data_IF_185232758579
#
_entry.id   IF_185232758579
#
_cell.length_a   1.000
_cell.length_b   1.000
_cell.length_c   1.000
_cell.angle_alpha   90.00
_cell.angle_beta   90.00
_cell.angle_gamma   90.00
#
_symmetry.space_group_name_H-M   'P 1'
#
loop_
_entity.id
_entity.type
_entity.pdbx_description
1 polymer ?
#
# COMPACT_ATOMS: atom_id res chain seq x y z
N UNK A 1 -2.70 -26.66 -26.54
CA UNK A 1 -2.90 -25.10 -26.42
C UNK A 1 -2.59 -25.20 -25.22
N UNK A 2 -1.85 -24.39 -24.10
CA UNK A 2 -2.09 -24.23 -22.58
C UNK A 2 -2.22 -22.63 -22.88
N UNK A 3 -3.71 -22.56 -22.18
CA UNK A 3 -4.47 -21.52 -22.28
C UNK A 3 -3.28 -20.68 -21.16
N UNK A 4 -3.39 -19.76 -21.63
CA UNK A 4 -2.56 -18.21 -20.79
C UNK A 4 -3.05 -17.73 -19.61
N UNK A 5 -2.19 -18.27 -18.55
CA UNK A 5 -3.16 -17.64 -17.10
C UNK A 5 -3.26 -16.12 -17.10
N UNK A 6 -4.17 -16.07 -16.66
CA UNK A 6 -4.41 -14.47 -16.16
C UNK A 6 -3.12 -13.88 -15.28
N UNK A 7 -2.54 -12.63 -15.56
CA UNK A 7 -1.64 -11.84 -14.98
C UNK A 7 -1.78 -11.50 -13.56
N UNK A 8 -0.61 -11.84 -12.43
CA UNK A 8 -0.71 -11.73 -11.03
C UNK A 8 -1.14 -10.02 -11.03
N UNK A 9 -1.78 -9.93 -10.02
CA UNK A 9 -1.91 -8.62 -9.48
C UNK A 9 -1.35 -7.86 -8.15
N UNK A 10 -0.53 -6.68 -8.32
CA UNK A 10 -0.05 -5.94 -7.10
C UNK A 10 -1.25 -4.52 -6.53
N UNK A 11 -1.43 -4.89 -5.54
CA UNK A 11 -1.96 -3.90 -4.87
C UNK A 11 -1.10 -3.28 -4.01
N UNK A 12 -0.15 -2.33 -4.59
CA UNK A 12 0.83 -1.23 -3.79
C UNK A 12 0.74 -0.29 -3.46
N UNK A 13 -0.38 -0.26 -2.09
CA UNK A 13 -1.04 1.05 -1.54
C UNK A 13 0.03 1.50 -0.28
N UNK A 14 -0.83 2.46 0.29
CA UNK A 14 0.02 3.27 1.40
C UNK A 14 -1.19 3.07 2.49
N UNK A 15 -0.57 2.70 3.79
CA UNK A 15 -1.63 3.01 5.04
C UNK A 15 -2.58 3.52 4.61
N UNK A 16 -3.82 3.54 5.10
CA UNK A 16 -4.33 4.28 4.63
C UNK A 16 -5.09 5.30 4.06
N UNK A 17 -4.84 4.41 2.75
CA UNK A 17 -5.40 4.95 1.43
C UNK A 17 -6.70 4.20 1.06
N UNK A 18 -7.80 3.76 1.69
CA UNK A 18 -8.83 2.58 1.20
C UNK A 18 -8.68 1.43 1.02
N UNK A 19 -7.13 0.98 0.93
CA UNK A 19 -6.82 -0.39 0.13
C UNK A 19 -7.35 -1.62 1.09
N UNK A 20 -8.20 -1.31 2.34
CA UNK A 20 -8.86 -2.73 2.86
C UNK A 20 -10.44 -1.91 2.15
N UNK A 21 -10.57 -1.27 2.15
CA UNK A 21 -12.07 -1.29 1.11
C UNK A 21 -12.03 -1.44 0.26
N UNK A 22 -10.95 -1.73 -0.54
CA UNK A 22 -10.61 -1.90 -2.52
C UNK A 22 -10.69 -3.69 -2.35
N UNK A 23 -9.90 -3.87 -1.25
CA UNK A 23 -9.89 -5.82 -1.09
C UNK A 23 -11.18 -6.46 -0.44
N UNK A 24 -12.09 -4.94 0.22
CA UNK A 24 -13.46 -5.81 0.78
C UNK A 24 -14.83 -5.80 -0.50
N UNK A 25 -14.44 -4.83 -1.23
CA UNK A 25 -15.21 -4.62 -2.78
C UNK A 25 -14.58 -5.74 -3.61
N UNK A 26 -13.60 -6.68 -3.86
CA UNK A 26 -13.07 -7.09 -5.12
C UNK A 26 -13.09 -9.13 -3.79
N UNK A 27 -13.85 -8.65 -2.70
CA UNK A 27 -14.10 -9.99 -2.12
C UNK A 27 -14.54 -11.61 -2.65
N UNK A 28 -15.43 -11.10 -2.95
CA UNK A 28 -16.00 -12.22 -3.96
C UNK A 28 -15.74 -13.12 -5.74
N UNK A 29 -14.76 -12.32 -5.97
CA UNK A 29 -13.43 -12.66 -7.29
C UNK A 29 -13.11 -14.04 -6.45
N UNK A 30 -12.91 -15.08 -7.53
CA UNK A 30 -12.64 -16.63 -6.44
C UNK A 30 -11.56 -17.09 -7.88
N UNK A 31 -11.62 -15.90 -8.93
CA UNK A 31 -10.29 -16.25 -10.14
C UNK A 31 -8.83 -16.28 -9.65
N UNK A 32 -8.61 -16.12 -8.44
CA UNK A 32 -7.20 -15.54 -7.64
C UNK A 32 -7.29 -16.12 -6.59
N UNK A 33 -5.65 -16.55 -5.98
CA UNK A 33 -5.30 -16.89 -4.69
C UNK A 33 -4.93 -15.19 -3.78
N UNK A 34 -5.10 -15.41 -2.67
CA UNK A 34 -5.10 -14.20 -2.30
C UNK A 34 -3.48 -13.85 -1.06
N UNK A 35 -2.69 -13.10 -1.46
CA UNK A 35 -1.60 -12.76 -0.57
C UNK A 35 -1.45 -11.41 -0.33
N UNK A 36 -1.24 -11.13 0.78
CA UNK A 36 -0.91 -10.40 1.58
C UNK A 36 -0.02 -10.05 2.79
N UNK A 37 0.36 -9.01 3.02
CA UNK A 37 1.70 -8.77 3.95
C UNK A 37 2.45 -9.27 4.42
N UNK A 38 3.16 -9.86 3.97
CA UNK A 38 4.56 -10.65 3.68
C UNK A 38 4.83 -10.38 4.50
N UNK A 39 5.68 -8.69 3.94
CA UNK A 39 7.18 -8.20 4.79
C UNK A 39 6.22 -7.19 5.98
N UNK A 40 4.93 -7.41 6.24
CA UNK A 40 4.40 -6.79 7.71
C UNK A 40 5.04 -6.86 9.35
N UNK A 41 5.22 -8.22 8.82
CA UNK A 41 5.63 -8.81 10.58
C UNK A 41 7.27 -8.14 10.50
N UNK A 42 7.94 -7.90 9.51
CA UNK A 42 9.01 -7.65 9.51
C UNK A 42 9.45 -5.88 9.74
N UNK A 43 8.19 -5.55 9.00
CA UNK A 43 8.41 -4.10 9.29
C UNK A 43 7.54 -3.38 10.73
N UNK A 44 6.97 -4.83 11.30
CA UNK A 44 6.42 -4.01 12.72
C UNK A 44 7.55 -4.92 13.95
N UNK A 45 8.48 -5.71 13.84
CA UNK A 45 9.75 -5.56 14.31
C UNK A 45 10.88 -4.48 14.57
N UNK A 46 10.85 -3.64 13.10
CA UNK A 46 11.68 -2.68 12.80
C UNK A 46 11.25 -1.77 13.74
N UNK A 47 9.75 -1.50 13.90
CA UNK A 47 8.91 -0.40 14.66
C UNK A 47 8.85 -0.42 15.41
N UNK A 48 8.96 -1.90 16.28
CA UNK A 48 9.28 -1.90 18.11
C UNK A 48 10.15 -2.40 18.95
N UNK A 49 11.23 -3.22 17.80
CA UNK A 49 12.05 -3.74 18.38
C UNK A 49 13.41 -2.98 18.25
N UNK A 50 14.06 -2.22 17.37
CA UNK A 50 14.91 -1.44 16.76
C UNK A 50 14.65 -0.38 15.85
N UNK A 51 13.41 0.10 16.11
CA UNK A 51 12.91 1.81 15.70
C UNK A 51 13.38 2.56 16.41
N UNK A 52 14.66 2.69 17.21
CA UNK A 52 15.54 3.75 18.05
C UNK A 52 16.21 4.60 17.44
N UNK A 53 16.78 3.42 16.49
CA UNK A 53 18.07 3.90 16.37
C UNK A 53 18.60 3.88 14.80
N UNK A 54 19.39 4.05 13.84
CA UNK A 54 19.59 3.40 12.31
C UNK A 54 19.73 1.98 12.13
N UNK A 55 19.51 1.32 11.54
CA UNK A 55 19.90 -0.26 11.48
C UNK A 55 21.54 -0.15 11.47
N UNK A 56 22.11 0.41 11.37
CA UNK A 56 23.64 0.57 10.83
C UNK A 56 24.40 -0.12 12.22
N UNK A 57 23.98 1.37 13.15
CA UNK A 57 24.28 1.19 14.79
C UNK A 57 22.91 -0.36 15.49
N UNK A 58 22.39 -1.34 15.23
CA UNK A 58 22.19 -2.32 15.58
C UNK A 58 22.04 -3.24 15.07
N UNK A 59 23.69 -3.94 15.06
CA UNK A 59 23.51 -4.69 13.95
C UNK A 59 22.80 -6.54 14.21
N UNK A 60 22.95 -7.05 15.08
CA UNK A 60 22.30 -8.13 15.67
C UNK A 60 20.48 -8.29 15.36
N UNK A 61 20.02 -6.69 15.78
CA UNK A 61 18.63 -6.18 15.89
C UNK A 61 18.32 -6.57 13.87
N UNK A 62 19.46 -6.06 13.20
CA UNK A 62 19.36 -5.58 11.64
C UNK A 62 19.35 -7.24 11.05
N UNK A 63 20.10 -7.74 11.39
CA UNK A 63 20.23 -9.23 11.61
C UNK A 63 18.97 -10.34 11.31
N UNK A 64 18.14 -10.03 12.42
CA UNK A 64 16.56 -10.50 13.06
C UNK A 64 16.07 -10.09 11.94
N UNK A 65 15.82 -8.60 11.69
CA UNK A 65 15.40 -8.08 11.07
C UNK A 65 15.25 -8.68 9.39
N UNK A 66 16.35 -8.52 8.57
CA UNK A 66 16.94 -9.01 7.43
C UNK A 66 16.45 -10.50 7.29
N UNK A 67 16.52 -11.23 8.60
CA UNK A 67 16.17 -12.47 8.02
C UNK A 67 14.38 -12.67 8.10
N UNK A 68 13.72 -11.97 8.87
CA UNK A 68 12.23 -11.82 8.66
C UNK A 68 11.85 -11.47 7.34
N UNK A 69 12.83 -10.29 6.84
CA UNK A 69 12.25 -9.92 5.66
C UNK A 69 12.33 -10.99 4.42
N UNK A 70 13.47 -11.71 4.22
CA UNK A 70 13.58 -12.69 3.68
C UNK A 70 12.43 -14.27 4.30
N UNK A 71 12.09 -14.66 5.12
CA UNK A 71 11.36 -15.32 5.43
C UNK A 71 9.63 -15.07 4.81
N UNK A 72 9.45 -13.55 4.97
CA UNK A 72 8.37 -13.21 3.79
C UNK A 72 8.13 -12.93 2.87
N UNK A 73 9.67 -13.01 2.29
CA UNK A 73 9.91 -13.35 0.31
C UNK A 73 10.15 -14.78 -0.11
N UNK A 74 10.40 -15.50 0.92
CA UNK A 74 10.46 -17.08 0.44
C UNK A 74 8.75 -17.72 0.65
N UNK A 75 7.88 -16.54 1.83
CA UNK A 75 6.94 -17.47 1.70
C UNK A 75 5.86 -16.64 0.95
N UNK A 76 6.10 -15.22 0.50
CA UNK A 76 5.71 -14.71 -0.71
C UNK A 76 5.88 -15.68 -2.65
N UNK A 77 7.01 -15.85 -2.44
CA UNK A 77 6.91 -16.91 -3.53
C UNK A 77 6.42 -18.75 -3.85
N UNK A 78 5.99 -18.93 -2.44
CA UNK A 78 5.47 -19.84 -2.24
C UNK A 78 4.34 -19.45 -2.42
N UNK A 79 3.65 -18.91 -2.13
CA UNK A 79 2.26 -18.74 -2.13
C UNK A 79 1.81 -18.02 -3.83
N UNK A 80 2.63 -17.74 -4.61
CA UNK A 80 2.96 -17.66 -5.77
C UNK A 80 3.13 -18.52 -6.48
N UNK A 81 4.03 -19.76 -6.09
CA UNK A 81 3.78 -20.84 -6.89
C UNK A 81 2.74 -21.95 -6.42
N UNK A 82 1.98 -21.53 -5.32
CA UNK A 82 0.80 -22.33 -4.92
C UNK A 82 -0.33 -21.98 -5.78
N UNK A 83 -0.63 -21.00 -5.88
CA UNK A 83 -1.35 -20.48 -6.87
C UNK A 83 -1.36 -20.92 -8.72
N UNK A 84 -0.14 -20.78 -9.03
CA UNK A 84 0.01 -21.13 -10.18
C UNK A 84 -0.06 -22.77 -10.21
N UNK A 85 0.09 -23.54 -9.82
CA UNK A 85 -0.16 -25.06 -9.14
C UNK A 85 -1.71 -25.23 -9.08
N UNK A 86 -2.34 -24.12 -9.16
CA UNK A 86 -3.77 -24.21 -9.24
C UNK A 86 -4.59 -23.45 -10.42
N UNK A 87 -3.73 -23.40 -11.28
CA UNK A 87 -3.89 -22.13 -12.49
C UNK A 87 -4.58 -20.72 -12.28
N UNK A 88 -4.10 -20.22 -11.29
CA UNK A 88 -4.83 -18.78 -10.58
C UNK A 88 -3.37 -18.64 -10.54
N UNK A 89 -4.13 -16.68 -11.04
CA UNK A 89 -3.09 -15.52 -10.20
C UNK A 89 -3.08 -15.29 -8.93
N UNK A 90 -2.25 -14.62 -8.50
CA UNK A 90 -1.96 -13.79 -6.99
C UNK A 90 -1.98 -12.56 -7.30
N UNK A 91 -3.58 -12.32 -6.09
CA UNK A 91 -3.59 -11.24 -6.14
C UNK A 91 -2.63 -10.85 -4.48
N UNK A 92 -1.76 -9.64 -4.67
CA UNK A 92 -0.53 -9.49 -3.77
C UNK A 92 -1.43 -8.01 -3.25
N UNK A 93 -1.61 -7.83 -2.56
CA UNK A 93 -1.15 -6.86 -1.30
C UNK A 93 -0.54 -6.74 -0.42
N UNK A 94 0.05 -5.08 -0.26
CA UNK A 94 1.03 -4.83 1.04
C UNK A 94 1.02 -3.31 0.99
N UNK A 95 1.93 -2.60 1.86
CA UNK A 95 2.03 -1.30 2.01
C UNK A 95 3.74 -1.47 0.86
N UNK A 96 3.77 -0.24 0.48
CA UNK A 96 4.57 0.06 -1.02
C UNK A 96 6.07 0.19 -0.35
N UNK A 97 6.10 0.90 0.55
CA UNK A 97 6.97 1.13 1.49
C UNK A 97 7.70 0.10 2.61
N UNK A 98 6.49 -1.05 2.60
CA UNK A 98 6.73 -2.65 3.41
C UNK A 98 7.85 -3.40 2.34
N UNK A 99 7.82 -3.01 1.13
CA UNK A 99 8.72 -3.76 -0.40
C UNK A 99 9.61 -3.40 -0.01
N UNK A 100 9.96 -2.22 0.41
CA UNK A 100 11.28 -1.08 -0.03
C UNK A 100 12.71 -1.82 0.61
N UNK A 101 13.71 -1.69 -0.17
CA UNK A 101 15.06 -2.05 0.22
C UNK A 101 15.32 -1.45 1.47
N UNK A 102 15.79 -2.29 2.57
CA UNK A 102 15.76 -1.48 4.38
C UNK A 102 16.70 -0.81 4.51
N UNK A 103 17.60 -0.12 3.58
CA UNK A 103 18.69 1.11 4.18
C UNK A 103 17.98 2.03 3.16
N UNK A 104 17.25 2.08 2.44
CA UNK A 104 16.55 3.35 1.76
C UNK A 104 15.20 3.72 2.78
N UNK A 105 14.48 2.89 3.43
CA UNK A 105 13.70 2.96 4.48
C UNK A 105 14.63 3.57 5.81
N UNK A 106 15.85 3.09 6.45
CA UNK A 106 16.49 3.70 7.29
C UNK A 106 17.17 4.49 6.96
N UNK A 107 17.69 5.40 5.74
CA UNK A 107 18.12 6.51 5.38
C UNK A 107 17.32 7.62 5.26
N UNK A 108 15.81 7.47 4.97
CA UNK A 108 14.53 7.94 4.94
C UNK A 108 14.65 8.79 6.05
N UNK A 109 14.54 7.43 6.96
CA UNK A 109 13.79 8.21 8.56
C UNK A 109 14.92 8.97 8.86
N UNK A 110 16.43 8.43 9.04
CA UNK A 110 17.39 8.63 10.11
C UNK A 110 18.34 9.74 9.52
N UNK A 111 18.51 9.73 8.23
CA UNK A 111 19.41 10.88 7.39
C UNK A 111 21.12 10.17 7.49
N UNK A 112 20.76 9.05 8.03
CA UNK A 112 22.28 8.38 8.43
C UNK A 112 22.67 7.53 7.47
N UNK A 113 24.09 7.05 7.39
CA UNK A 113 24.63 6.41 6.50
C UNK A 113 23.84 5.12 6.50
N UNK A 114 23.67 4.87 4.99
CA UNK A 114 22.20 3.41 4.38
C UNK A 114 23.37 2.42 5.44
N UNK A 115 22.62 1.26 5.90
CA UNK A 115 22.59 0.22 6.40
C UNK A 115 22.85 -0.65 5.17
N UNK A 116 24.28 -2.20 5.32
CA UNK A 116 24.08 -2.89 4.01
C UNK A 116 22.59 -3.22 3.11
N UNK A 117 22.95 -3.39 2.07
CA UNK A 117 21.67 -3.55 1.02
C UNK A 117 21.25 -4.66 1.64
N UNK A 118 19.69 -5.34 1.06
CA UNK A 118 19.58 -6.71 1.60
C UNK A 118 19.20 -6.87 0.41
N UNK A 119 20.45 -8.43 -0.48
CA UNK A 119 19.61 -8.83 -1.36
C UNK A 119 19.31 -10.12 -1.35
N UNK A 120 18.03 -10.16 -1.76
CA UNK A 120 17.10 -12.39 -1.72
C UNK A 120 17.33 -12.40 -3.10
N UNK A 121 17.78 -11.68 -3.98
CA UNK A 121 18.09 -12.33 -5.34
C UNK A 121 19.36 -12.66 -5.94
N UNK A 122 20.20 -13.18 -6.42
CA UNK A 122 21.61 -13.21 -6.58
C UNK A 122 21.43 -11.89 -7.64
N UNK A 123 23.06 -12.44 -8.14
CA UNK A 123 23.32 -11.28 -8.95
C UNK A 123 22.85 -10.52 -10.52
N UNK A 124 21.40 -10.48 -10.46
CA UNK A 124 20.43 -10.39 -11.47
C UNK A 124 20.54 -8.89 -11.16
N UNK A 125 20.56 -8.06 -12.31
CA UNK A 125 20.23 -6.38 -12.58
C UNK A 125 18.92 -6.80 -11.65
N UNK A 126 18.86 -5.45 -10.74
CA UNK A 126 17.50 -5.13 -9.98
C UNK A 126 17.75 -3.42 -10.34
N UNK A 127 16.66 -3.01 -10.43
CA UNK A 127 16.64 -1.19 -10.64
C UNK A 127 15.43 -0.85 -9.99
N UNK A 128 14.64 -1.44 -9.16
CA UNK A 128 13.28 -1.44 -8.79
C UNK A 128 13.88 -0.92 -7.53
N UNK A 129 13.35 0.33 -6.63
CA UNK A 129 14.02 -0.18 -5.21
C UNK A 129 13.08 -1.02 -4.13
N UNK A 130 12.32 -1.82 -4.55
CA UNK A 130 11.84 -2.96 -3.97
C UNK A 130 12.62 -4.04 -3.77
N UNK A 131 12.33 -4.86 -3.27
CA UNK A 131 12.48 -6.36 -2.62
C UNK A 131 12.47 -7.40 -3.43
N UNK A 132 11.40 -7.13 -4.79
CA UNK A 132 10.74 -7.57 -5.29
C UNK A 132 11.46 -7.74 -6.61
N UNK A 133 12.08 -8.61 -7.61
CA UNK A 133 12.32 -8.79 -8.88
C UNK A 133 11.89 -8.20 -9.70
N UNK A 134 12.58 -7.37 -10.71
CA UNK A 134 11.90 -6.57 -11.41
C UNK A 134 11.63 -7.50 -12.70
N UNK A 135 11.76 -8.68 -13.31
CA UNK A 135 10.86 -9.41 -13.72
C UNK A 135 9.54 -9.79 -13.32
N UNK A 136 9.51 -9.85 -12.27
CA UNK A 136 7.83 -10.35 -11.31
C UNK A 136 6.93 -9.17 -11.43
N UNK A 137 7.76 -7.97 -10.91
CA UNK A 137 7.05 -6.63 -11.05
C UNK A 137 6.34 -6.76 -12.47
N UNK A 138 7.16 -6.55 -13.01
CA UNK A 138 6.37 -6.23 -14.41
C UNK A 138 6.25 -7.13 -15.37
N UNK A 139 5.73 -8.19 -15.05
CA UNK A 139 5.29 -9.42 -14.98
C UNK A 139 3.48 -9.45 -14.75
N UNK A 140 3.46 -8.72 -13.49
CA UNK A 140 1.98 -8.34 -12.82
C UNK A 140 1.39 -6.69 -13.12
N UNK A 141 0.53 -6.84 -13.01
CA UNK A 141 -0.92 -5.55 -12.99
C UNK A 141 -0.10 -4.86 -11.85
N UNK A 142 0.04 -3.58 -11.45
CA UNK A 142 0.51 -2.94 -10.67
C UNK A 142 -1.11 -2.32 -10.77
N UNK A 143 -1.35 -2.03 -9.14
CA UNK A 143 -2.53 -1.22 -8.40
C UNK A 143 -2.14 -0.15 -7.50
N UNK A 144 -2.06 0.84 -7.63
CA UNK A 144 -1.52 2.34 -6.81
C UNK A 144 -3.33 2.71 -6.14
N UNK A 145 -3.34 2.72 -5.26
CA UNK A 145 -4.45 3.63 -4.32
C UNK A 145 -3.70 4.35 -3.72
N UNK A 146 -3.98 5.94 -3.87
CA UNK A 146 -3.60 6.92 -3.90
C UNK A 146 -4.99 7.89 -2.69
N UNK A 147 -5.25 8.97 -1.87
CA UNK A 147 -5.86 9.54 -1.08
C UNK A 147 -5.36 10.35 -0.44
N UNK A 148 -5.98 11.60 -0.84
CA UNK A 148 -5.81 13.10 -0.60
C UNK A 148 -5.31 13.22 1.13
N UNK A 149 -4.24 13.57 0.98
CA UNK A 149 -3.01 14.11 2.14
C UNK A 149 -3.55 14.28 3.19
N UNK A 150 -4.64 15.07 3.45
CA UNK A 150 -5.37 15.77 4.71
C UNK A 150 -6.03 14.86 5.06
N UNK A 151 -7.04 13.91 4.25
CA UNK A 151 -7.53 12.73 4.76
C UNK A 151 -7.30 11.24 4.99
N UNK A 152 -5.55 11.57 4.62
CA UNK A 152 -4.62 10.29 4.79
C UNK A 152 -4.00 10.35 6.47
N UNK A 153 -3.52 11.52 6.57
CA UNK A 153 -2.36 12.22 7.60
C UNK A 153 -3.42 11.99 8.89
N UNK A 154 -4.45 12.39 8.47
CA UNK A 154 -5.42 12.50 9.68
C UNK A 154 -5.80 11.25 9.86
N UNK A 155 -6.92 10.15 9.52
CA UNK A 155 -6.67 8.95 9.24
C UNK A 155 -5.40 7.89 9.48
N UNK A 156 -4.02 8.75 9.48
CA UNK A 156 -3.08 7.86 10.22
C UNK A 156 -2.88 8.10 11.51
N UNK A 157 -2.67 9.21 11.76
CA UNK A 157 -2.81 9.90 13.34
C UNK A 157 -3.55 9.70 14.71
N UNK A 158 -5.12 9.67 14.02
CA UNK A 158 -6.40 8.85 14.73
C UNK A 158 -6.27 7.42 14.69
N UNK A 159 -5.80 6.54 14.08
CA UNK A 159 -5.34 5.15 13.89
C UNK A 159 -4.30 4.67 14.94
N UNK A 160 -3.07 5.61 14.73
CA UNK A 160 -2.25 5.39 16.07
C UNK A 160 -2.59 5.77 17.65
N UNK A 161 -3.25 6.97 17.91
CA UNK A 161 -3.83 7.13 18.75
C UNK A 161 -4.70 6.67 19.57
N UNK A 162 -5.35 5.37 18.95
CA UNK A 162 -5.94 4.40 19.64
C UNK A 162 -4.99 3.46 20.30
N UNK A 163 -4.20 3.28 19.94
CA UNK A 163 -3.21 1.80 20.24
C UNK A 163 -2.15 2.71 21.30
N UNK A 164 -1.59 3.59 20.67
CA UNK A 164 -0.45 4.50 21.92
C UNK A 164 -0.58 5.59 21.39
N UNK A 165 -0.06 6.77 22.86
CA UNK A 165 0.46 8.27 22.59
C UNK A 165 1.46 7.88 21.22
N UNK A 166 0.96 9.17 20.63
CA UNK A 166 1.87 9.58 19.11
C UNK A 166 2.86 10.65 19.97
N UNK A 167 3.86 9.95 19.54
CA UNK A 167 5.05 11.51 19.57
C UNK A 167 5.39 11.86 18.54
N UNK A 168 5.15 13.48 18.10
CA UNK A 168 5.30 13.89 16.95
C UNK A 168 6.93 14.09 16.51
N UNK A 169 7.67 13.53 17.47
CA UNK A 169 8.99 13.62 17.36
C UNK A 169 9.82 12.38 16.76
N UNK A 170 9.07 11.12 16.71
CA UNK A 170 9.05 10.06 16.82
C UNK A 170 9.42 10.18 14.87
N UNK A 171 10.46 9.40 14.51
CA UNK A 171 11.72 9.66 13.22
C UNK A 171 10.10 9.11 12.62
N UNK A 172 9.68 7.48 12.92
CA UNK A 172 8.68 7.00 11.73
C UNK A 172 7.36 7.56 11.38
N UNK A 173 7.05 9.15 12.06
CA UNK A 173 6.48 9.81 11.44
C UNK A 173 6.92 10.32 10.31
N UNK A 174 7.80 10.40 9.60
CA UNK A 174 7.84 10.57 8.19
C UNK A 174 7.43 9.93 6.98
N UNK A 175 7.12 8.20 7.66
CA UNK A 175 6.15 7.21 6.72
C UNK A 175 4.81 7.49 6.88
N UNK A 176 4.50 8.80 7.61
CA UNK A 176 3.26 8.68 7.27
C UNK A 176 2.43 9.77 6.39
N UNK A 177 1.56 9.22 5.97
CA UNK A 177 1.28 9.34 4.41
C UNK A 177 1.72 9.87 3.39
N UNK A 178 2.79 9.06 3.23
CA UNK A 178 3.94 9.23 2.45
C UNK A 178 3.37 8.69 0.60
N UNK A 179 2.91 9.36 0.03
CA UNK A 179 2.72 8.95 -1.11
C UNK A 179 3.98 8.68 -2.13
N UNK A 180 4.85 9.60 -1.56
CA UNK A 180 6.66 9.53 -2.62
C UNK A 180 6.76 8.08 -3.07
N UNK A 181 6.69 7.33 -2.12
CA UNK A 181 7.06 5.66 -2.07
C UNK A 181 6.63 5.48 -3.40
N UNK A 182 4.76 5.73 -3.28
CA UNK A 182 4.35 4.88 -4.20
C UNK A 182 4.36 5.53 -5.62
N UNK A 183 4.75 7.21 -5.90
CA UNK A 183 5.74 7.99 -6.82
C UNK A 183 6.30 7.46 -7.36
N UNK A 184 7.52 7.13 -6.28
CA UNK A 184 9.24 6.72 -6.91
C UNK A 184 8.66 5.28 -7.58
N UNK A 185 8.24 4.12 -7.43
CA UNK A 185 7.80 2.94 -7.97
C UNK A 185 6.98 2.90 -9.01
N UNK A 186 5.78 4.27 -8.66
CA UNK A 186 5.10 4.24 -10.40
C UNK A 186 6.06 4.93 -11.64
N UNK A 187 7.14 5.77 -11.37
CA UNK A 187 8.00 6.45 -12.21
C UNK A 187 8.85 5.81 -12.61
N UNK A 188 9.26 4.77 -11.44
CA UNK A 188 10.19 3.35 -12.25
C UNK A 188 9.63 2.44 -13.31
N UNK A 189 8.01 1.95 -12.95
CA UNK A 189 7.31 1.52 -14.21
C UNK A 189 7.12 2.19 -15.18
N UNK A 190 7.19 3.35 -15.28
CA UNK A 190 6.89 4.70 -16.79
C UNK A 190 9.04 4.30 -17.66
N UNK A 191 9.44 3.90 -16.35
CA UNK A 191 10.93 3.60 -17.13
C UNK A 191 11.44 3.18 -17.76
N UNK A 192 10.43 1.85 -17.05
CA UNK A 192 10.71 0.02 -17.96
C UNK A 192 9.17 -0.28 -18.87
N UNK A 193 8.40 0.75 -18.91
CA UNK A 193 6.72 -0.05 -19.12
C UNK A 193 7.57 0.75 -20.50
N UNK A 194 7.69 0.27 -21.67
CA UNK A 194 6.92 1.47 -23.01
C UNK A 194 5.78 1.81 -22.89
N UNK A 195 5.57 3.09 -23.88
CA UNK A 195 4.23 4.21 -24.09
C UNK A 195 3.27 3.36 -24.43
N UNK A 196 3.87 2.10 -25.70
CA UNK A 196 2.61 2.02 -26.25
C UNK A 196 2.02 0.47 -25.87
N UNK A 197 2.67 0.06 -24.35
CA UNK A 197 2.06 -1.41 -24.10
C UNK A 197 0.22 -1.08 -23.89
N UNK A 198 -0.33 -2.55 -24.16
CA UNK A 198 -1.92 -2.45 -24.00
C UNK A 198 -2.05 -1.72 -22.39
N UNK A 199 -3.14 -0.75 -22.53
CA UNK A 199 -3.86 -0.18 -21.60
C UNK A 199 -5.36 -0.74 -21.44
N UNK A 200 -5.52 -1.56 -22.65
CA UNK A 200 -6.77 -1.71 -22.73
C UNK A 200 -7.59 -3.31 -21.72
N UNK A 201 -8.91 -3.74 -22.31
CA UNK A 201 -9.22 -4.74 -21.51
C UNK A 201 -8.93 -5.77 -21.48
N UNK A 202 -8.73 -6.93 -20.18
CA UNK A 202 -9.16 -8.15 -20.59
C UNK A 202 -7.24 -8.31 -20.98
N UNK A 203 -6.43 -8.16 -20.09
CA UNK A 203 -4.77 -8.68 -20.69
C UNK A 203 -4.84 -9.74 -20.80
N UNK A 204 -3.75 -10.34 -21.14
CA UNK A 204 -3.00 -11.89 -21.70
C UNK A 204 -1.73 -12.20 -21.32
N UNK A 205 -1.23 -13.15 -20.79
CA UNK A 205 0.16 -13.81 -20.68
C UNK A 205 0.56 -12.94 -19.73
N UNK A 206 2.62 -13.27 -19.89
CA UNK A 206 3.28 -12.37 -18.78
C UNK A 206 3.44 -11.04 -19.56
N UNK A 207 3.48 -9.67 -18.77
CA UNK A 207 3.20 -8.07 -19.22
C UNK A 207 4.65 -7.86 -19.98
N UNK A 208 4.98 -6.67 -20.30
CA UNK A 208 4.88 -5.66 -19.18
C UNK A 208 3.48 -5.08 -19.14
N UNK A 209 2.90 -4.24 -17.81
CA UNK A 209 1.58 -4.08 -18.23
C UNK A 209 1.91 -2.67 -16.77
N UNK A 210 1.55 -1.79 -18.10
CA UNK A 210 1.17 0.48 -17.33
C UNK A 210 0.80 -0.36 -16.14
N UNK A 211 1.10 0.66 -14.75
CA UNK A 211 0.34 0.79 -13.96
C UNK A 211 -1.08 1.44 -13.92
N UNK A 212 -2.17 1.12 -12.69
CA UNK A 212 -3.30 1.82 -12.28
C UNK A 212 -3.56 2.30 -11.24
N UNK A 213 -3.36 3.99 -11.33
CA UNK A 213 -3.65 4.93 -10.06
C UNK A 213 -5.19 4.81 -10.23
N UNK A 214 -5.76 4.78 -8.96
CA UNK A 214 -7.09 4.54 -7.83
C UNK A 214 -6.82 5.77 -6.84
N UNK A 215 -7.85 6.86 -7.94
CA UNK A 215 -8.27 7.72 -6.08
C UNK A 215 -8.77 6.98 -4.70
N UNK A 216 -8.69 7.27 -4.34
CA UNK A 216 -9.27 6.86 -2.83
C UNK A 216 -11.12 7.04 -3.04
N UNK A 217 -11.22 8.10 -3.38
CA UNK A 217 -12.43 9.40 -3.58
C UNK A 217 -13.45 8.21 -4.60
N UNK A 218 -12.91 7.76 -5.33
CA UNK A 218 -13.25 6.73 -6.95
C UNK A 218 -13.84 5.31 -6.06
N UNK A 219 -13.54 5.32 -5.24
CA UNK A 219 -13.71 3.96 -4.54
C UNK A 219 -14.80 4.20 -3.44
N UNK A 220 -14.88 5.67 -2.76
CA UNK A 220 -16.16 5.62 -1.94
C UNK A 220 -17.59 6.36 -3.00
N UNK A 221 -16.96 6.96 -3.72
CA UNK A 221 -18.31 7.67 -4.72
C UNK A 221 -19.14 6.06 -5.40
N UNK A 222 -18.50 5.02 -6.20
CA UNK A 222 -18.50 4.33 -6.62
C UNK A 222 -18.81 4.44 -8.32
N UNK A 223 -17.60 4.89 -8.51
CA UNK A 223 -17.32 5.75 -9.85
C UNK A 223 -17.28 4.72 -10.68
N UNK A 224 -17.06 4.60 -12.50
CA UNK A 224 -16.85 3.69 -13.29
C UNK A 224 -15.51 3.31 -13.05
N UNK A 225 -14.43 4.08 -12.32
CA UNK A 225 -13.57 3.28 -12.27
C UNK A 225 -13.15 1.80 -11.72
N UNK A 226 -14.22 1.67 -10.56
CA UNK A 226 -13.99 -0.13 -10.79
C UNK A 226 -14.26 -0.72 -11.76
N UNK A 227 -15.31 -0.33 -12.17
CA UNK A 227 -15.19 -1.04 -13.81
C UNK A 227 -13.94 -1.29 -14.36
N UNK A 228 -13.30 -0.54 -14.66
CA UNK A 228 -12.31 0.06 -15.16
C UNK A 228 -11.06 -1.16 -15.16
N UNK A 229 -11.03 -0.97 -13.68
CA UNK A 229 -9.96 -1.90 -13.03
C UNK A 229 -10.55 -3.01 -13.08
N UNK A 230 -11.89 -3.53 -12.77
CA UNK A 230 -12.24 -4.93 -12.79
C UNK A 230 -11.80 -5.52 -14.60
N UNK A 231 -11.88 -4.95 -15.24
CA UNK A 231 -11.48 -4.83 -17.17
C UNK A 231 -9.99 -5.21 -17.41
N UNK A 232 -9.59 -4.40 -16.06
CA UNK A 232 -7.58 -4.36 -16.41
C UNK A 232 -7.17 -5.22 -15.73
N UNK A 233 -7.68 -5.98 -14.96
CA UNK A 233 -7.20 -7.35 -13.91
C UNK A 233 -8.13 -8.25 -14.01
N UNK A 234 -8.94 -8.49 -15.10
CA UNK A 234 -9.61 -9.78 -15.43
C UNK A 234 -10.39 -9.85 -14.46
N UNK A 235 -11.23 -9.21 -13.73
CA UNK A 235 -12.17 -9.32 -12.00
C UNK A 235 -13.47 -9.15 -13.17
N UNK A 236 -14.66 -10.33 -12.58
CA UNK A 236 -16.12 -10.10 -12.37
C UNK A 236 -16.33 -8.71 -12.31
N UNK A 237 -16.85 -7.96 -12.84
CA UNK A 237 -17.95 -6.65 -12.30
C UNK A 237 -19.38 -7.40 -11.91
N UNK A 238 -19.71 -8.29 -11.71
CA UNK A 238 -20.99 -8.63 -11.26
C UNK A 238 -20.17 -9.22 -10.13
N UNK A 239 -19.47 -9.02 -9.79
CA UNK A 239 -18.52 -9.75 -8.66
C UNK A 239 -18.39 -9.03 -6.96
N UNK A 240 -18.73 -7.86 -8.05
CA UNK A 240 -18.14 -6.27 -6.68
C UNK A 240 -18.65 -6.53 -5.91
N UNK A 241 -18.75 -6.58 -4.50
CA UNK A 241 -19.06 -6.47 -3.22
C UNK A 241 -19.45 -4.96 -2.51
N UNK A 242 -20.37 -4.16 -2.96
CA UNK A 242 -21.17 -2.95 -2.56
C UNK A 242 -21.71 -2.97 -1.17
N UNK A 243 -22.26 -4.21 -0.79
CA UNK A 243 -22.85 -4.23 0.89
C UNK A 243 -22.57 -6.03 1.27
N UNK A 244 -22.38 -5.62 2.48
CA UNK A 244 -21.73 -6.51 3.09
C UNK A 244 -22.73 -6.80 4.81
N UNK A 245 -22.22 -8.12 5.61
CA UNK A 245 -22.94 -7.91 6.41
C UNK A 245 -21.78 -7.62 7.55
N UNK A 246 -22.38 -6.98 8.90
CA UNK A 246 -20.96 -6.81 9.86
C UNK A 246 -20.45 -7.75 10.49
N UNK A 247 -19.21 -7.49 10.78
CA UNK A 247 -18.30 -8.74 11.67
C UNK A 247 -18.12 -8.46 12.90
N UNK A 248 -18.40 -9.23 13.82
CA UNK A 248 -17.80 -9.18 15.00
C UNK A 248 -16.50 -8.71 15.28
N UNK A 249 -16.10 -7.41 16.12
CA UNK A 249 -14.51 -7.53 16.71
C UNK A 249 -13.94 -8.18 17.61
N UNK A 250 -14.46 -9.37 17.87
CA UNK A 250 -14.31 -9.95 18.90
C UNK A 250 -12.91 -10.91 18.68
N UNK A 251 -12.07 -11.25 19.52
CA UNK A 251 -10.93 -11.87 19.40
C UNK A 251 -9.42 -11.13 18.35
N UNK A 252 -10.01 -10.17 18.22
CA UNK A 252 -8.99 -9.05 17.36
C UNK A 252 -7.99 -8.64 18.37
N UNK A 253 -7.21 -8.06 17.54
CA UNK A 253 -5.90 -6.97 18.01
C UNK A 253 -6.40 -5.75 18.09
N UNK A 254 -5.56 -5.05 19.52
CA UNK A 254 -5.65 -3.64 19.25
C UNK A 254 -5.58 -2.96 17.90
N UNK A 255 -4.32 -3.74 17.55
CA UNK A 255 -4.03 -2.89 16.04
C UNK A 255 -5.01 -3.39 15.04
N UNK A 256 -5.58 -4.13 14.70
CA UNK A 256 -6.76 -4.61 13.77
C UNK A 256 -8.12 -4.08 14.11
N UNK A 257 -8.43 -3.86 15.29
CA UNK A 257 -9.47 -2.69 15.81
C UNK A 257 -8.93 -1.24 15.50
N UNK A 258 -8.07 -0.50 15.54
CA UNK A 258 -7.95 0.61 15.41
C UNK A 258 -7.73 0.72 13.70
N UNK A 259 -7.72 -0.48 13.11
CA UNK A 259 -6.98 -0.31 11.38
C UNK A 259 -8.80 -0.64 10.79
N UNK A 260 -9.25 -1.45 10.81
CA UNK A 260 -10.27 -2.21 10.40
C UNK A 260 -11.91 -1.84 10.71
N UNK A 261 -12.00 -1.86 12.27
CA UNK A 261 -13.40 -2.04 13.07
C UNK A 261 -14.52 -0.79 12.39
N UNK A 262 -14.71 0.23 11.61
CA UNK A 262 -14.93 0.76 10.52
C UNK A 262 -15.27 0.18 9.29
N UNK A 263 -14.69 -0.62 9.22
CA UNK A 263 -15.23 -1.54 8.24
C UNK A 263 -16.05 -3.02 7.99
N UNK A 264 -15.71 -3.36 9.57
CA UNK A 264 -16.51 -4.82 10.25
C UNK A 264 -18.01 -3.86 10.73
N UNK A 265 -18.12 -3.15 10.70
CA UNK A 265 -19.56 -2.52 11.60
C UNK A 265 -20.10 -1.77 10.40
N UNK A 266 -19.55 -1.42 9.64
CA UNK A 266 -20.55 -1.30 8.31
C UNK A 266 -20.91 -1.80 7.75
N UNK A 267 -21.70 -1.61 7.01
CA UNK A 267 -22.62 -2.59 5.75
C UNK A 267 -22.19 -1.98 4.47
N UNK A 268 -21.83 -1.06 4.40
CA UNK A 268 -21.46 -0.83 2.51
C UNK A 268 -20.26 0.42 2.46
N UNK A 269 -20.23 0.86 1.44
CA UNK A 269 -19.07 2.39 1.50
C UNK A 269 -19.48 3.30 2.07
N UNK A 270 -18.29 3.88 3.43
CA UNK A 270 -18.64 4.93 3.76
C UNK A 270 -18.40 6.24 3.10
N UNK A 271 -19.12 6.80 2.33
CA UNK A 271 -18.91 7.76 1.69
C UNK A 271 -18.64 9.31 2.59
N UNK A 272 -19.11 8.75 3.73
CA UNK A 272 -18.60 10.38 4.81
C UNK A 272 -17.05 10.48 4.72
N UNK A 273 -16.14 9.78 4.15
CA UNK A 273 -14.77 9.42 4.33
C UNK A 273 -14.52 10.22 3.15
N UNK A 274 -15.11 10.92 2.37
CA UNK A 274 -14.64 11.69 1.11
C UNK A 274 -13.74 12.91 1.35
N UNK A 275 -12.65 12.94 0.42
CA UNK A 275 -12.12 14.44 0.41
C UNK A 275 -12.74 15.62 -0.51
N UNK A 276 -14.02 15.33 -0.82
CA UNK A 276 -14.47 16.31 -1.66
C UNK A 276 -15.01 17.53 -0.42
N UNK A 277 -14.82 18.51 -1.41
CA UNK A 277 -14.61 20.16 -0.25
C UNK A 277 -13.97 20.35 0.92
N UNK A 278 -13.36 19.48 1.10
CA UNK A 278 -12.01 19.63 2.12
C UNK A 278 -11.13 20.61 1.70
N UNK A 279 -11.08 21.48 2.75
CA UNK A 279 -9.69 22.35 2.27
C UNK A 279 -9.07 22.16 3.50
N UNK A 280 -7.19 22.51 3.20
CA UNK A 280 -6.52 23.00 4.37
C UNK A 280 -6.87 23.77 5.61
N UNK A 281 -7.42 24.78 5.10
CA UNK A 281 -8.16 25.46 6.28
C UNK A 281 -8.62 25.46 7.40
N UNK A 282 -9.79 24.71 7.07
CA UNK A 282 -11.18 23.73 7.26
C UNK A 282 -10.49 22.58 8.48
N UNK A 283 -9.64 21.92 7.71
CA UNK A 283 -9.15 20.86 8.12
C UNK A 283 -7.90 21.22 9.84
N UNK A 284 -7.37 22.22 9.53
CA UNK A 284 -6.44 22.36 10.14
C UNK A 284 -7.04 23.62 11.42
N UNK A 285 -7.99 23.84 11.42
CA UNK A 285 -9.09 24.40 12.56
C UNK A 285 -9.15 23.64 13.18
N UNK A 286 -10.28 22.40 12.89
CA UNK A 286 -10.96 21.63 13.07
C UNK A 286 -9.40 20.37 14.09
N UNK A 287 -8.28 20.21 13.64
CA UNK A 287 -7.43 19.61 14.17
C UNK A 287 -7.28 20.74 15.22
N UNK A 288 -7.39 22.07 15.09
CA UNK A 288 -6.49 22.61 16.21
C UNK A 288 -7.76 22.67 17.44
N UNK A 289 -8.79 22.54 17.46
CA UNK A 289 -9.77 22.63 18.47
C UNK A 289 -9.73 21.02 18.81
N UNK A 290 -9.54 19.47 18.25
CA UNK A 290 -9.77 18.45 18.55
C UNK A 290 -8.29 18.00 19.54
N UNK A 291 -7.38 18.38 18.92
CA UNK A 291 -5.87 17.75 19.20
C UNK A 291 -4.73 18.65 19.60
N UNK A 292 -5.23 20.32 19.62
CA UNK A 292 -4.33 21.17 19.92
C UNK A 292 -3.59 22.09 18.70
N UNK A 293 -2.60 23.00 18.46
CA UNK A 293 -1.76 23.49 17.67
C UNK A 293 -0.59 22.62 17.30
N UNK A 294 -0.14 22.05 18.07
CA UNK A 294 0.70 20.92 17.76
C UNK A 294 0.95 20.10 16.76
N UNK A 295 -0.20 19.20 17.02
CA UNK A 295 -0.57 18.45 16.16
C UNK A 295 -1.19 18.70 15.13
N UNK A 296 -2.34 19.83 15.14
CA UNK A 296 -3.09 20.35 14.01
C UNK A 296 -1.37 20.93 12.85
N UNK A 297 -0.71 21.70 12.91
CA UNK A 297 0.59 22.14 12.56
C UNK A 297 1.30 21.03 11.73
N UNK A 298 1.71 19.80 12.95
CA UNK A 298 2.01 18.77 12.16
C UNK A 298 1.54 17.85 11.15
N UNK A 299 -0.24 17.65 11.46
CA UNK A 299 -0.65 16.90 10.53
C UNK A 299 -0.59 17.57 9.03
N UNK A 300 -0.96 18.91 9.09
CA UNK A 300 -0.65 19.59 8.03
C UNK A 300 0.93 20.19 7.38
N UNK A 301 1.27 20.08 7.96
CA UNK A 301 3.18 19.96 7.32
C UNK A 301 3.12 18.90 6.50
N UNK A 302 2.48 17.72 7.06
CA UNK A 302 2.97 16.09 6.33
C UNK A 302 2.18 16.57 5.26
N UNK A 303 0.66 16.63 5.31
CA UNK A 303 -0.60 16.87 4.34
C UNK A 303 -0.01 17.71 2.95
N UNK A 304 1.04 18.43 3.29
CA UNK A 304 1.45 19.56 2.51
C UNK A 304 2.61 18.81 1.67
N UNK A 305 3.84 18.47 2.98
CA UNK A 305 4.68 17.90 2.04
C UNK A 305 4.11 17.11 0.98
N UNK A 306 3.36 15.79 0.83
CA UNK A 306 2.95 14.88 0.55
C UNK A 306 1.78 15.28 -0.51
N UNK A 307 1.33 16.50 -0.94
CA UNK A 307 0.24 16.73 -1.64
C UNK A 307 0.93 17.03 -3.48
N UNK A 308 2.32 17.20 -3.69
CA UNK A 308 2.59 17.34 -4.94
C UNK A 308 2.72 15.98 -5.50
N UNK A 309 3.28 14.99 -4.99
CA UNK A 309 3.21 13.65 -5.14
C UNK A 309 1.80 13.04 -5.13
N UNK A 310 0.80 13.53 -4.72
CA UNK A 310 -0.43 13.18 -4.59
C UNK A 310 -1.15 13.77 -6.07
N UNK A 311 -1.39 14.63 -6.23
CA UNK A 311 -1.40 15.64 -7.32
C UNK A 311 -1.20 14.93 -8.58
N UNK A 312 0.37 14.86 -9.16
CA UNK A 312 1.04 14.17 -9.74
C UNK A 312 0.36 12.84 -10.45
N UNK A 313 0.06 12.08 -9.23
CA UNK A 313 -0.42 10.74 -9.31
C UNK A 313 -1.62 11.06 -9.92
N UNK A 314 -2.95 11.44 -9.11
CA UNK A 314 -3.75 12.00 -9.68
C UNK A 314 -4.21 12.37 -10.81
N UNK A 315 -3.23 13.00 -11.75
CA UNK A 315 -3.26 13.11 -13.00
C UNK A 315 -3.32 12.44 -14.34
N UNK A 316 -3.07 11.07 -13.44
CA UNK A 316 -2.61 10.02 -14.09
C UNK A 316 -3.75 8.60 -13.74
N UNK A 317 -4.67 8.82 -12.77
CA UNK A 317 -5.80 8.15 -12.74
C UNK A 317 -6.02 7.29 -13.90
N UNK A 318 -6.65 6.14 -14.04
CA UNK A 318 -7.34 5.25 -14.64
C UNK A 318 -8.52 5.98 -15.50
#
# INVERSE_FOLDING_TARGET
MTQTRNPNVLLLSHGRTLSNLFVKLMSKQDDFEQAEYHFHAAFMYLRKEIGEKPLIEQPEGRETFYKMIKEGYDKFFQDVENAYSKNKPVFFKDHVFQTWQPSVIDQDIWGADPAPSLHLTGDQKHTSPTLLPDSFLLSAVPIFIIRHPLMQTESWYRANLRIYPVDLKDPFCKLSANTGYCRQLFDWYKTQVPADVYTGPNPKGPGPFMPIIVDADDLLEGTDVIERVCERVNFSKDKVLYSWDTVSGENRTAIERSYLKGLWESTGVDKSKSSKGVTAEAKHAAWKEEFGQEVADFLLASANKHMPDYEYMLAQKI
#
